data_IF_553027964344
#
_entry.id   IF_553027964344
#
_cell.length_a   1.000
_cell.length_b   1.000
_cell.length_c   1.000
_cell.angle_alpha   90.00
_cell.angle_beta   90.00
_cell.angle_gamma   90.00
#
_symmetry.space_group_name_H-M   'P 1'
#
loop_
_entity.id
_entity.type
_entity.pdbx_description
1 polymer ?
#
# COMPACT_ATOMS: atom_id res chain seq x y z
N UNK A 1 11.24 -7.12 -11.29
CA UNK A 1 9.85 -6.36 -9.95
C UNK A 1 10.42 -6.65 -8.92
N UNK A 2 10.30 -5.58 -8.06
CA UNK A 2 11.14 -5.31 -6.85
C UNK A 2 9.82 -6.07 -5.92
N UNK A 3 10.59 -6.98 -4.93
CA UNK A 3 9.47 -7.51 -4.24
C UNK A 3 9.77 -6.14 -1.78
N UNK A 4 8.42 -6.40 -1.87
CA UNK A 4 8.41 -5.91 0.02
C UNK A 4 8.08 -7.12 1.07
N UNK A 5 9.17 -6.84 1.74
CA UNK A 5 8.93 -7.98 2.90
C UNK A 5 7.92 -7.37 4.24
N UNK A 6 6.98 -7.80 4.16
CA UNK A 6 5.50 -7.13 5.32
C UNK A 6 5.33 -8.14 6.00
N UNK A 7 4.98 -8.53 7.25
CA UNK A 7 4.70 -9.44 8.13
C UNK A 7 5.38 -10.43 8.31
N UNK A 8 6.50 -10.58 7.27
CA UNK A 8 7.18 -12.02 7.12
C UNK A 8 6.31 -12.64 5.36
N UNK A 9 5.37 -11.86 4.81
CA UNK A 9 4.68 -12.06 3.34
C UNK A 9 5.76 -11.53 2.55
N UNK A 10 5.89 -11.81 1.06
CA UNK A 10 6.30 -11.28 0.26
C UNK A 10 5.33 -10.50 -0.50
N UNK A 11 5.38 -9.41 -1.00
CA UNK A 11 4.10 -8.60 -1.85
C UNK A 11 5.26 -8.04 -2.97
N UNK A 12 4.71 -8.36 -3.97
CA UNK A 12 5.15 -7.55 -5.50
C UNK A 12 5.00 -6.35 -5.90
N UNK A 13 5.87 -5.75 -5.95
CA UNK A 13 5.78 -4.08 -7.03
C UNK A 13 6.51 -3.92 -7.83
N UNK A 14 5.74 -2.86 -8.47
CA UNK A 14 6.23 -2.92 -10.08
C UNK A 14 7.61 -1.55 -9.52
N UNK A 15 8.25 -1.17 -10.77
CA UNK A 15 9.50 -0.49 -11.10
C UNK A 15 9.09 1.16 -10.43
N UNK A 16 7.79 1.44 -10.09
CA UNK A 16 7.66 2.93 -9.88
C UNK A 16 6.97 2.48 -8.21
N UNK A 17 6.45 1.30 -7.69
CA UNK A 17 6.41 1.20 -6.24
C UNK A 17 4.92 0.56 -6.10
N UNK A 18 4.45 0.55 -6.92
CA UNK A 18 2.74 0.66 -7.04
C UNK A 18 2.62 -1.14 -6.79
N UNK A 19 1.51 -1.92 -6.12
CA UNK A 19 1.43 -2.93 -6.01
C UNK A 19 0.79 -3.56 -7.18
N UNK A 20 1.42 -4.95 -7.38
CA UNK A 20 1.25 -5.86 -9.08
C UNK A 20 -0.29 -6.44 -8.49
N UNK A 21 -0.45 -7.13 -7.19
CA UNK A 21 -1.85 -7.74 -7.01
C UNK A 21 -2.24 -6.32 -5.94
N UNK A 22 -3.79 -6.09 -6.59
CA UNK A 22 -4.10 -5.09 -5.32
C UNK A 22 -5.07 -6.00 -3.91
N UNK A 23 -5.09 -7.29 -4.15
CA UNK A 23 -5.33 -7.99 -3.00
C UNK A 23 -4.75 -8.12 -2.01
N UNK A 24 -3.15 -7.60 -2.15
CA UNK A 24 -2.46 -8.04 -1.48
C UNK A 24 -1.71 -7.31 -0.47
N UNK A 25 -2.55 -5.91 -0.45
CA UNK A 25 -2.53 -4.59 0.54
C UNK A 25 -3.48 -4.81 1.89
N UNK A 26 -2.77 -4.27 2.84
CA UNK A 26 -2.93 -4.37 3.82
C UNK A 26 -2.45 -3.12 4.48
N UNK A 27 -2.65 -2.55 5.66
CA UNK A 27 -2.11 -1.43 6.13
C UNK A 27 -0.88 -1.51 6.81
N UNK A 28 -0.36 -2.60 6.97
CA UNK A 28 1.05 -2.95 7.17
C UNK A 28 1.74 -2.99 5.77
N UNK A 29 1.37 -2.94 4.68
CA UNK A 29 1.82 -2.74 3.18
C UNK A 29 1.99 -1.33 2.97
N UNK A 30 1.04 -0.62 3.41
CA UNK A 30 0.93 0.68 3.39
C UNK A 30 1.83 1.60 3.60
N UNK A 31 2.15 0.89 5.36
CA UNK A 31 3.15 1.56 6.20
C UNK A 31 4.70 1.62 5.58
N UNK A 32 5.06 0.40 5.14
CA UNK A 32 6.22 -0.09 4.42
C UNK A 32 6.21 1.00 3.02
N UNK A 33 5.27 1.07 2.14
CA UNK A 33 5.19 1.93 1.24
C UNK A 33 5.80 3.70 1.57
N UNK A 34 5.07 3.94 2.66
CA UNK A 34 4.88 5.62 2.85
C UNK A 34 6.31 5.72 3.19
N UNK A 35 7.30 4.68 4.23
CA UNK A 35 8.64 4.78 4.72
C UNK A 35 9.40 4.58 3.54
N UNK A 36 9.23 3.82 3.27
CA UNK A 36 9.91 3.47 1.30
C UNK A 36 10.04 4.89 0.66
N UNK A 37 8.90 5.81 0.51
CA UNK A 37 8.96 6.74 -0.21
C UNK A 37 9.17 8.15 0.21
N UNK A 38 9.21 7.96 1.18
CA UNK A 38 9.73 9.07 2.42
C UNK A 38 8.71 9.53 2.77
N UNK A 39 7.57 9.60 2.69
CA UNK A 39 6.44 10.08 3.37
C UNK A 39 6.42 9.61 4.99
N UNK A 40 7.35 8.87 5.38
CA UNK A 40 7.31 8.83 6.83
C UNK A 40 6.08 7.74 7.34
N UNK A 41 5.52 8.65 8.31
CA UNK A 41 4.61 8.11 9.26
C UNK A 41 3.18 8.90 8.69
N UNK A 42 1.88 7.58 8.37
CA UNK A 42 0.94 7.96 7.97
C UNK A 42 -0.25 8.54 8.99
N UNK A 43 -0.67 9.97 8.65
CA UNK A 43 -1.40 10.52 9.82
C UNK A 43 -3.06 10.09 9.93
N UNK A 44 -4.05 10.08 9.82
CA UNK A 44 -5.29 9.85 10.72
C UNK A 44 -5.68 10.28 9.01
N UNK A 45 -5.12 11.83 8.48
CA UNK A 45 -5.86 12.33 7.34
C UNK A 45 -5.49 11.24 6.29
N UNK A 46 -4.46 10.81 6.25
CA UNK A 46 -3.44 10.22 5.37
C UNK A 46 -4.49 9.13 5.46
N UNK A 47 -4.64 8.45 6.03
CA UNK A 47 -5.72 6.98 6.29
C UNK A 47 -6.98 7.35 5.59
N UNK A 48 -7.81 8.14 6.04
CA UNK A 48 -8.88 8.69 5.59
C UNK A 48 -9.12 8.80 4.20
N UNK A 49 -7.77 9.60 3.24
CA UNK A 49 -8.03 9.08 1.76
C UNK A 49 -7.58 7.67 1.20
N UNK A 50 -6.69 7.03 2.10
CA UNK A 50 -6.11 5.29 1.51
C UNK A 50 -7.50 4.73 1.35
N UNK A 51 -8.21 4.91 2.47
CA UNK A 51 -9.16 4.09 3.21
C UNK A 51 -10.16 4.22 2.09
N UNK A 52 -10.72 5.73 1.99
CA UNK A 52 -11.78 6.36 0.84
C UNK A 52 -11.40 5.88 -0.76
N UNK A 53 -9.94 5.71 -1.07
CA UNK A 53 -9.35 5.42 -2.46
C UNK A 53 -9.73 3.33 -2.37
N UNK A 54 -9.31 2.80 -1.81
CA UNK A 54 -9.58 1.67 -1.39
C UNK A 54 -11.22 1.16 -1.70
N UNK A 55 -11.86 1.45 -1.25
CA UNK A 55 -13.02 1.09 -0.69
C UNK A 55 -13.43 1.26 -1.79
N UNK A 56 -13.62 2.41 -2.87
CA UNK A 56 -14.21 3.27 -3.97
C UNK A 56 -13.52 2.38 -5.07
N UNK A 57 -12.42 1.73 -4.94
CA UNK A 57 -11.79 0.76 -6.09
C UNK A 57 -12.58 -0.62 -6.02
N UNK A 58 -13.11 -1.05 -4.69
CA UNK A 58 -13.33 -2.36 -4.28
C UNK A 58 -14.79 -2.08 -4.82
N UNK A 59 -15.58 -1.02 -4.51
CA UNK A 59 -16.76 -1.11 -4.87
C UNK A 59 -17.22 -1.28 -6.45
N UNK A 60 -16.41 -0.02 -7.42
CA UNK A 60 -16.48 -0.68 -8.77
C UNK A 60 -15.57 -0.47 -9.48
N UNK A 61 -15.13 -2.17 -9.40
CA UNK A 61 -13.74 -2.88 -9.72
C UNK A 61 -14.72 -4.39 -10.22
#
# INVERSE_FOLDING_TARGET
MPELNVEGQTVEVDEDGFLIDFEDWTEAVALVLAVKNGSGELSDKHWQVIKYLRDYYQEHQ
#
